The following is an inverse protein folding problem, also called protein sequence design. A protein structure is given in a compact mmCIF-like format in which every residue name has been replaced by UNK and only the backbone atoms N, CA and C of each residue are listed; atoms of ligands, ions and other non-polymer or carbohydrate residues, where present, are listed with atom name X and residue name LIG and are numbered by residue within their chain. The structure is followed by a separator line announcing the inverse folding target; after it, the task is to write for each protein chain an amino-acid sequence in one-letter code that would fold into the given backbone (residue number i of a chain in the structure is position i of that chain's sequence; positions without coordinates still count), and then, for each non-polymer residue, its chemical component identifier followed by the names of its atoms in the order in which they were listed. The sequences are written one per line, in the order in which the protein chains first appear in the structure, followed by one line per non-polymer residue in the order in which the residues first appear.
data_IF_460919911245
#
_entry.id   IF_460919911245
#
_cell.length_a   1.000
_cell.length_b   1.000
_cell.length_c   1.000
_cell.angle_alpha   90.00
_cell.angle_beta   90.00
_cell.angle_gamma   90.00
#
_symmetry.space_group_name_H-M   'P 1'
#
loop_
_entity.id
_entity.type
_entity.pdbx_description
1 polymer ?
#
# COMPACT_ATOMS: atom_id res chain seq x y z
N UNK A 1 -41.20 -29.93 59.16
CA UNK A 1 -39.95 -28.58 58.75
C UNK A 1 -39.13 -29.10 57.61
N UNK A 2 -39.59 -28.31 56.31
CA UNK A 2 -39.72 -29.36 55.07
C UNK A 2 -38.32 -29.44 54.24
N UNK A 3 -38.49 -30.53 53.60
CA UNK A 3 -37.29 -31.18 52.60
C UNK A 3 -37.95 -30.50 51.16
N UNK A 4 -37.64 -30.34 49.97
CA UNK A 4 -36.88 -29.82 48.89
C UNK A 4 -37.48 -31.22 48.21
N UNK A 5 -38.42 -30.70 47.02
CA UNK A 5 -38.84 -31.75 46.16
C UNK A 5 -38.58 -30.99 44.56
N UNK A 6 -37.87 -31.73 43.60
CA UNK A 6 -38.32 -32.31 42.34
C UNK A 6 -37.25 -32.93 41.23
N UNK A 7 -37.26 -33.87 41.25
CA UNK A 7 -37.40 -34.88 40.01
C UNK A 7 -36.53 -34.38 38.94
N UNK A 8 -35.69 -35.53 38.29
CA UNK A 8 -35.16 -35.95 37.14
C UNK A 8 -36.28 -36.48 35.92
N UNK A 9 -35.84 -36.44 34.99
CA UNK A 9 -36.14 -37.91 33.77
C UNK A 9 -35.66 -37.59 32.70
N UNK A 10 -35.47 -38.65 32.31
CA UNK A 10 -34.51 -39.09 30.83
C UNK A 10 -35.41 -39.61 29.54
N UNK A 11 -34.86 -39.45 28.17
CA UNK A 11 -35.34 -39.33 26.69
C UNK A 11 -36.17 -40.71 26.96
N UNK A 12 -36.99 -40.61 25.62
CA UNK A 12 -36.98 -41.50 24.70
C UNK A 12 -37.41 -41.28 23.15
N UNK A 13 -37.07 -42.28 22.24
CA UNK A 13 -37.46 -42.71 21.15
C UNK A 13 -38.64 -43.17 20.41
N UNK A 14 -39.26 -42.85 19.51
CA UNK A 14 -39.96 -43.83 17.97
C UNK A 14 -39.66 -42.63 17.00
N UNK A 15 -39.52 -43.16 16.20
CA UNK A 15 -39.74 -43.31 14.84
C UNK A 15 -41.00 -43.73 13.70
N UNK A 16 -41.94 -43.46 12.88
CA UNK A 16 -42.33 -43.95 11.60
C UNK A 16 -42.38 -43.03 10.85
N UNK A 17 -41.77 -43.39 9.55
CA UNK A 17 -41.58 -43.98 8.22
C UNK A 17 -43.03 -43.95 7.48
N UNK A 18 -42.88 -43.45 6.40
CA UNK A 18 -43.80 -43.11 5.19
C UNK A 18 -42.87 -42.65 3.63
N UNK A 19 -42.75 -44.00 3.22
CA UNK A 19 -41.58 -44.15 1.91
C UNK A 19 -42.49 -43.76 0.52
N UNK A 20 -42.21 -43.91 -0.52
CA UNK A 20 -41.96 -44.10 -1.97
C UNK A 20 -41.87 -42.91 -2.93
N UNK A 21 -40.87 -43.31 -3.77
CA UNK A 21 -40.57 -44.55 -4.44
C UNK A 21 -38.98 -44.02 -4.99
N UNK A 22 -38.23 -45.00 -4.90
CA UNK A 22 -37.48 -45.14 -6.08
C UNK A 22 -37.10 -45.17 -8.04
N UNK A 23 -36.34 -45.37 -8.59
CA UNK A 23 -35.83 -45.55 -10.09
C UNK A 23 -34.14 -45.11 -9.67
N UNK A 24 -33.67 -46.31 -9.31
CA UNK A 24 -32.51 -46.75 -10.23
C UNK A 24 -31.34 -45.55 -11.32
N UNK A 25 -29.92 -45.67 -10.64
CA UNK A 25 -29.23 -44.91 -12.06
C UNK A 25 -27.79 -44.96 -11.22
N UNK A 26 -26.89 -46.23 -11.59
CA UNK A 26 -25.37 -46.31 -11.56
C UNK A 26 -25.00 -45.37 -12.24
N UNK A 27 -23.46 -44.86 -11.69
CA UNK A 27 -21.93 -45.05 -12.12
C UNK A 27 -21.85 -43.57 -13.15
N UNK A 28 -20.88 -42.40 -12.73
CA UNK A 28 -20.33 -42.05 -13.63
C UNK A 28 -19.93 -41.79 -14.68
N UNK A 29 -19.97 -40.41 -15.73
CA UNK A 29 -18.50 -40.69 -16.43
C UNK A 29 -18.80 -38.86 -16.83
N UNK A 30 -17.68 -38.55 -17.92
CA UNK A 30 -16.85 -37.93 -17.39
C UNK A 30 -16.43 -36.22 -17.96
N UNK A 31 -15.61 -35.77 -17.84
CA UNK A 31 -14.93 -34.07 -17.78
C UNK A 31 -15.74 -33.17 -19.12
N UNK A 32 -16.11 -32.37 -18.73
CA UNK A 32 -15.75 -30.90 -19.56
C UNK A 32 -16.00 -29.94 -18.60
N UNK A 33 -14.52 -28.94 -18.89
CA UNK A 33 -14.11 -27.97 -18.93
C UNK A 33 -15.13 -26.78 -19.18
N UNK A 34 -15.48 -25.87 -18.60
CA UNK A 34 -16.17 -24.37 -18.80
C UNK A 34 -15.93 -23.51 -18.63
N UNK A 35 -14.58 -22.63 -18.44
CA UNK A 35 -13.98 -21.50 -18.92
C UNK A 35 -15.13 -20.77 -18.68
N UNK A 36 -15.54 -19.90 -17.72
CA UNK A 36 -16.20 -18.32 -18.60
C UNK A 36 -15.92 -17.57 -17.54
N UNK A 37 -15.14 -16.47 -18.33
CA UNK A 37 -14.51 -15.43 -18.01
C UNK A 37 -15.23 -14.37 -18.14
N UNK A 38 -15.07 -12.82 -17.15
CA UNK A 38 -15.96 -12.04 -16.71
C UNK A 38 -16.34 -11.31 -18.53
N UNK A 39 -17.33 -11.05 -18.04
CA UNK A 39 -18.11 -10.16 -19.78
C UNK A 39 -17.15 -9.41 -20.19
N UNK A 40 -16.78 -9.22 -21.56
CA UNK A 40 -16.28 -8.16 -22.47
C UNK A 40 -16.89 -6.64 -22.30
N UNK A 41 -16.39 -5.52 -21.18
CA UNK A 41 -16.89 -4.16 -22.03
C UNK A 41 -17.12 -4.05 -23.52
N UNK A 42 -17.27 -4.22 -24.32
CA UNK A 42 -17.60 -3.62 -25.70
C UNK A 42 -17.44 -1.82 -25.31
N UNK A 43 -16.01 -1.74 -25.77
CA UNK A 43 -15.59 -0.30 -26.29
C UNK A 43 -16.73 0.25 -27.28
N UNK A 44 -18.18 0.94 -27.13
CA UNK A 44 -18.55 1.64 -28.23
C UNK A 44 -17.70 2.45 -28.92
N UNK A 45 -17.47 2.55 -30.35
CA UNK A 45 -16.91 3.38 -31.45
C UNK A 45 -17.37 4.89 -31.15
N UNK A 46 -16.41 5.47 -31.34
CA UNK A 46 -16.33 6.95 -31.45
C UNK A 46 -16.85 7.44 -32.81
N UNK A 47 -18.05 7.19 -33.19
CA UNK A 47 -18.91 7.56 -34.37
C UNK A 47 -19.77 8.57 -33.85
N UNK A 48 -19.11 9.98 -34.08
CA UNK A 48 -19.93 11.13 -34.33
C UNK A 48 -18.15 12.36 -33.85
N UNK A 49 -17.38 12.54 -34.96
CA UNK A 49 -16.67 13.64 -35.64
C UNK A 49 -17.03 14.08 -36.61
N UNK A 50 -17.83 14.93 -37.36
CA UNK A 50 -18.36 14.86 -38.95
C UNK A 50 -17.31 15.35 -39.58
N UNK A 51 -16.68 14.69 -40.02
CA UNK A 51 -15.12 15.18 -40.84
C UNK A 51 -16.01 14.20 -42.30
N UNK A 52 -15.89 14.79 -43.30
CA UNK A 52 -17.35 14.77 -44.62
C UNK A 52 -16.02 13.40 -45.45
N UNK A 53 -16.50 12.64 -45.98
CA UNK A 53 -16.10 11.48 -47.25
C UNK A 53 -15.30 12.33 -48.49
N UNK A 54 -13.67 11.97 -49.08
CA UNK A 54 -13.64 11.77 -50.44
C UNK A 54 -11.54 11.27 -50.36
N UNK A 55 -11.75 10.45 -51.02
CA UNK A 55 -10.62 9.93 -52.03
C UNK A 55 -9.69 8.80 -51.51
N UNK A 56 -9.24 8.05 -51.87
CA UNK A 56 -8.69 6.45 -51.42
C UNK A 56 -7.79 6.48 -51.33
N UNK A 57 -7.05 5.83 -50.53
CA UNK A 57 -5.80 5.13 -50.17
C UNK A 57 -5.56 3.54 -49.92
N UNK A 58 -4.76 3.01 -50.38
CA UNK A 58 -3.96 2.02 -49.42
C UNK A 58 -4.17 1.63 -48.57
N UNK A 59 -4.85 0.70 -47.78
CA UNK A 59 -5.45 0.50 -46.18
C UNK A 59 -3.67 -0.05 -45.63
N UNK A 60 -3.10 1.00 -44.91
CA UNK A 60 -2.28 1.61 -44.00
C UNK A 60 -2.06 0.90 -42.96
N UNK A 61 -1.99 -0.72 -43.10
CA UNK A 61 -2.38 -1.73 -42.32
C UNK A 61 -1.48 -1.58 -40.93
N UNK A 62 -0.25 -0.55 -41.34
CA UNK A 62 0.99 -1.24 -40.57
C UNK A 62 1.15 0.08 -39.59
N UNK A 63 0.84 1.24 -39.97
CA UNK A 63 0.86 2.78 -39.67
C UNK A 63 -1.00 2.56 -38.68
N UNK A 64 -0.77 2.98 -37.21
CA UNK A 64 -1.63 3.83 -36.35
C UNK A 64 -2.54 4.45 -36.80
N UNK A 65 -3.83 4.33 -36.15
CA UNK A 65 -4.91 5.92 -36.82
C UNK A 65 -4.42 6.44 -36.11
N UNK A 66 -3.75 6.63 -35.39
CA UNK A 66 -2.93 8.06 -34.49
C UNK A 66 -2.38 8.67 -35.31
N UNK A 67 -1.88 8.36 -35.57
CA UNK A 67 -0.38 8.64 -36.99
C UNK A 67 -0.96 8.89 -38.17
N UNK A 68 -2.03 8.16 -38.72
CA UNK A 68 -2.80 8.93 -39.95
C UNK A 68 -3.47 10.08 -39.27
N UNK A 69 -4.59 10.26 -38.40
CA UNK A 69 -5.29 11.91 -38.22
C UNK A 69 -4.01 12.60 -37.74
N UNK A 70 -2.73 12.30 -36.99
CA UNK A 70 -1.81 13.62 -37.32
C UNK A 70 -1.23 13.63 -38.80
N UNK A 71 -1.27 12.95 -39.80
CA UNK A 71 -0.40 13.13 -40.71
C UNK A 71 -2.02 14.00 -41.49
N UNK A 72 -3.25 13.47 -41.41
CA UNK A 72 -4.43 13.87 -41.97
C UNK A 72 -4.67 15.82 -41.19
N UNK A 73 -4.28 15.76 -40.07
CA UNK A 73 -3.87 17.32 -39.39
C UNK A 73 -3.19 17.92 -39.98
N UNK A 74 -2.00 17.28 -39.88
CA UNK A 74 -1.50 18.41 -40.93
C UNK A 74 -0.90 18.48 -42.47
N UNK A 75 -1.27 18.01 -43.10
CA UNK A 75 -2.06 18.21 -44.50
C UNK A 75 -3.05 18.84 -44.59
N UNK A 76 -4.08 19.50 -43.67
CA UNK A 76 -5.13 20.36 -43.27
C UNK A 76 -4.24 21.82 -43.06
N UNK A 77 -3.13 21.67 -42.21
CA UNK A 77 -2.48 23.29 -41.50
C UNK A 77 -1.71 23.25 -42.69
N UNK A 78 -0.85 22.38 -43.34
CA UNK A 78 -0.47 22.83 -44.79
C UNK A 78 -1.42 23.85 -46.01
N UNK A 79 -2.60 22.80 -46.02
CA UNK A 79 -3.36 23.53 -46.94
C UNK A 79 -3.84 24.81 -46.51
N UNK A 80 -3.94 25.56 -45.69
CA UNK A 80 -4.54 26.89 -45.05
C UNK A 80 -3.45 27.53 -45.12
N UNK A 81 -2.10 27.05 -44.85
CA UNK A 81 -0.95 27.98 -44.68
C UNK A 81 -0.11 28.40 -45.68
N UNK A 82 -0.37 27.43 -46.90
CA UNK A 82 -0.06 27.76 -48.26
C UNK A 82 -0.40 28.86 -48.58
N UNK A 83 0.56 30.03 -48.90
CA UNK A 83 0.00 30.96 -49.77
C UNK A 83 -0.25 32.75 -48.71
N UNK A 84 -0.16 32.35 -47.43
CA UNK A 84 -0.29 33.26 -46.85
C UNK A 84 0.75 33.88 -46.29
N UNK A 85 1.57 35.20 -46.71
CA UNK A 85 2.31 36.39 -46.50
C UNK A 85 3.13 36.34 -45.09
N UNK A 86 2.38 36.22 -44.13
CA UNK A 86 2.67 36.30 -42.93
C UNK A 86 3.03 35.47 -42.15
N UNK A 87 4.01 35.80 -41.06
CA UNK A 87 4.70 34.30 -40.71
C UNK A 87 2.95 33.15 -39.56
N UNK A 88 2.92 32.24 -40.26
CA UNK A 88 2.29 31.23 -40.17
C UNK A 88 2.39 30.58 -38.69
N UNK A 89 1.21 30.59 -37.69
CA UNK A 89 1.35 29.95 -36.07
C UNK A 89 2.29 28.43 -36.40
N UNK A 90 3.29 27.84 -35.89
CA UNK A 90 3.76 26.72 -36.12
C UNK A 90 2.50 25.69 -35.97
N UNK A 91 2.51 24.60 -36.87
CA UNK A 91 1.48 23.53 -36.70
C UNK A 91 1.58 22.90 -35.15
N UNK A 92 0.55 22.69 -34.38
CA UNK A 92 -0.33 22.10 -33.27
C UNK A 92 -1.11 20.89 -33.43
N UNK A 93 -1.14 20.13 -33.06
CA UNK A 93 -1.32 18.75 -33.10
C UNK A 93 -2.76 18.51 -32.00
N UNK A 94 -3.81 18.69 -32.61
CA UNK A 94 -4.78 18.22 -32.08
C UNK A 94 -4.92 17.09 -30.68
N UNK A 95 -3.77 16.34 -30.98
CA UNK A 95 -3.56 15.11 -30.28
C UNK A 95 -2.24 15.89 -28.92
N UNK A 96 -2.90 16.05 -28.02
CA UNK A 96 -1.57 16.84 -27.23
C UNK A 96 -0.79 16.22 -26.26
N UNK A 97 -0.86 15.10 -26.37
CA UNK A 97 0.43 14.07 -25.94
C UNK A 97 1.10 13.37 -27.09
N UNK A 98 0.82 13.95 -27.98
CA UNK A 98 1.90 12.79 -29.20
C UNK A 98 2.89 13.89 -29.38
N UNK A 99 4.67 13.28 -29.33
CA UNK A 99 5.46 14.11 -29.09
C UNK A 99 5.76 14.88 -30.22
N UNK A 100 4.98 15.27 -30.94
CA UNK A 100 5.16 16.71 -31.92
C UNK A 100 5.86 17.54 -31.67
N UNK A 101 7.03 18.01 -32.68
CA UNK A 101 8.01 19.19 -32.98
C UNK A 101 8.58 19.95 -33.88
N UNK A 102 8.12 20.81 -34.32
CA UNK A 102 8.83 21.52 -35.43
C UNK A 102 8.68 20.81 -36.88
N UNK A 103 7.11 20.29 -37.32
CA UNK A 103 6.66 19.25 -38.02
C UNK A 103 6.82 17.95 -38.22
N UNK A 104 7.72 17.93 -37.07
CA UNK A 104 8.09 15.85 -36.95
C UNK A 104 7.62 15.80 -35.81
N UNK A 105 7.47 14.02 -35.65
CA UNK A 105 6.59 13.62 -34.62
C UNK A 105 7.54 12.29 -34.12
N UNK A 106 7.98 11.62 -32.83
CA UNK A 106 8.59 10.64 -32.21
C UNK A 106 7.69 9.67 -32.55
N UNK A 107 8.01 8.25 -32.90
CA UNK A 107 7.33 6.88 -33.24
C UNK A 107 8.49 6.07 -32.81
N UNK A 108 7.87 5.09 -32.58
CA UNK A 108 7.71 3.50 -32.13
C UNK A 108 7.57 2.61 -33.49
N UNK A 109 8.53 1.49 -33.55
CA UNK A 109 8.50 1.02 -34.57
C UNK A 109 8.75 -0.23 -34.25
N UNK A 110 7.88 -1.65 -34.61
CA UNK A 110 8.17 -2.66 -34.76
C UNK A 110 8.80 -3.50 -36.21
N UNK A 111 10.05 -3.89 -35.69
CA UNK A 111 10.56 -4.40 -36.97
C UNK A 111 10.00 -5.54 -37.30
N UNK A 112 9.81 -5.96 -39.00
CA UNK A 112 9.66 -7.34 -38.96
C UNK A 112 11.21 -7.81 -39.84
N UNK A 113 11.70 -8.54 -38.83
CA UNK A 113 13.26 -9.46 -39.20
C UNK A 113 14.47 -8.52 -38.51
N UNK A 114 15.05 -8.42 -39.02
CA UNK A 114 16.46 -7.52 -38.60
C UNK A 114 15.24 -5.64 -38.68
N UNK A 115 15.89 -5.58 -36.95
CA UNK A 115 15.50 -4.24 -37.04
C UNK A 115 16.69 -3.14 -37.35
N UNK A 116 17.91 -3.66 -37.32
CA UNK A 116 18.84 -2.61 -37.85
C UNK A 116 18.46 -2.54 -39.62
N UNK A 117 18.10 -3.31 -40.40
CA UNK A 117 17.50 -2.70 -41.58
C UNK A 117 16.35 -1.87 -41.54
N UNK A 118 15.26 -2.05 -40.79
CA UNK A 118 14.40 -0.98 -40.51
C UNK A 118 15.02 0.11 -39.74
N UNK A 119 16.27 0.36 -38.85
CA UNK A 119 17.04 1.72 -38.92
C UNK A 119 17.25 2.00 -40.23
N UNK A 120 18.15 1.45 -40.94
CA UNK A 120 19.09 1.63 -41.94
C UNK A 120 17.41 2.53 -43.08
N UNK A 121 16.38 1.65 -43.79
CA UNK A 121 15.01 2.41 -44.14
C UNK A 121 14.82 3.90 -43.51
N UNK A 122 14.83 3.65 -42.37
CA UNK A 122 14.45 4.88 -41.65
C UNK A 122 15.65 6.14 -41.98
N UNK A 123 16.56 5.71 -41.95
CA UNK A 123 17.44 6.82 -42.06
C UNK A 123 17.51 7.18 -43.69
N UNK A 124 16.85 7.00 -44.44
CA UNK A 124 16.94 6.62 -45.75
C UNK A 124 16.01 7.53 -45.86
N UNK A 125 14.64 7.24 -45.18
CA UNK A 125 13.64 8.36 -45.22
C UNK A 125 13.78 9.45 -44.58
N UNK A 126 15.04 9.93 -44.38
CA UNK A 126 15.45 11.24 -43.22
C UNK A 126 14.99 11.39 -41.73
N UNK A 127 14.82 9.87 -41.31
CA UNK A 127 14.98 10.02 -39.62
C UNK A 127 15.86 10.79 -39.25
N UNK A 128 15.51 11.06 -38.32
CA UNK A 128 16.86 11.62 -37.07
C UNK A 128 16.72 10.84 -35.54
N UNK A 129 17.76 10.38 -34.93
CA UNK A 129 17.73 10.01 -33.55
C UNK A 129 17.01 8.28 -33.42
N UNK A 130 17.22 7.93 -34.66
CA UNK A 130 17.11 6.56 -35.04
C UNK A 130 17.75 5.70 -33.84
N UNK A 131 17.41 5.10 -32.94
CA UNK A 131 17.60 4.27 -31.87
C UNK A 131 17.18 3.16 -31.99
N UNK A 132 17.64 1.68 -31.66
CA UNK A 132 17.16 0.26 -31.55
C UNK A 132 17.29 -0.47 -30.27
N UNK A 133 16.60 -1.11 -30.09
CA UNK A 133 16.24 -2.47 -28.87
C UNK A 133 15.72 -3.55 -28.78
N UNK A 134 16.25 -4.24 -29.16
CA UNK A 134 15.52 -5.36 -29.65
C UNK A 134 14.96 -5.55 -30.77
N UNK A 135 13.55 -5.46 -31.01
CA UNK A 135 13.19 -5.34 -32.34
C UNK A 135 12.03 -4.28 -32.23
N UNK A 136 12.59 -3.10 -31.40
CA UNK A 136 11.70 -1.84 -31.50
C UNK A 136 12.56 -1.12 -32.10
N UNK A 137 12.40 -0.24 -32.83
CA UNK A 137 13.00 0.91 -33.59
C UNK A 137 12.50 2.46 -33.24
N UNK A 138 12.91 3.49 -32.73
CA UNK A 138 12.32 4.49 -31.87
C UNK A 138 13.48 5.39 -33.15
N UNK A 139 12.21 6.25 -33.61
CA UNK A 139 12.87 7.58 -34.55
C UNK A 139 11.80 9.07 -34.39
N UNK A 140 12.33 10.11 -34.31
CA UNK A 140 11.84 11.44 -35.18
C UNK A 140 11.65 11.12 -36.75
N UNK A 141 10.44 11.37 -36.97
CA UNK A 141 10.54 11.69 -38.10
C UNK A 141 9.91 12.39 -38.96
N UNK A 142 9.47 13.12 -40.30
CA UNK A 142 8.65 14.40 -40.65
C UNK A 142 7.21 13.80 -40.68
N UNK A 143 6.62 14.77 -40.26
CA UNK A 143 4.71 13.83 -40.46
C UNK A 143 4.16 13.99 -41.88
N UNK A 144 5.22 14.50 -43.07
CA UNK A 144 5.19 14.39 -44.26
C UNK A 144 5.74 12.68 -44.60
N UNK A 145 6.18 12.23 -44.01
CA UNK A 145 7.01 10.76 -44.34
C UNK A 145 5.98 9.60 -43.90
N UNK A 146 5.05 10.18 -43.15
CA UNK A 146 4.09 8.69 -42.43
C UNK A 146 3.62 7.81 -43.34
N UNK A 147 3.31 8.25 -44.58
CA UNK A 147 2.47 7.54 -45.65
C UNK A 147 3.52 6.35 -45.74
N UNK A 148 4.49 6.93 -46.89
CA UNK A 148 5.77 5.73 -46.92
C UNK A 148 6.36 4.85 -45.85
N UNK A 149 6.50 5.13 -44.60
CA UNK A 149 6.04 4.00 -43.41
C UNK A 149 5.72 2.56 -43.67
N UNK A 150 4.25 2.63 -44.79
CA UNK A 150 3.20 1.69 -45.09
C UNK A 150 3.91 0.84 -45.97
N UNK A 151 5.50 1.29 -46.82
CA UNK A 151 5.79 0.38 -47.75
C UNK A 151 7.28 -0.03 -47.50
N UNK A 152 7.74 -0.09 -46.27
CA UNK A 152 8.70 -0.81 -45.71
C UNK A 152 8.67 -2.12 -45.47
N UNK A 153 9.41 -3.00 -46.02
CA UNK A 153 8.96 -4.34 -45.91
C UNK A 153 9.71 -4.56 -44.56
N UNK A 154 10.71 -4.10 -43.96
CA UNK A 154 11.41 -4.55 -42.62
C UNK A 154 10.50 -3.63 -41.55
N UNK A 155 9.11 -3.00 -41.82
CA UNK A 155 8.48 -2.73 -40.53
C UNK A 155 6.90 -3.49 -40.83
N UNK A 156 6.64 -4.16 -39.58
CA UNK A 156 5.59 -5.11 -38.85
C UNK A 156 4.43 -3.59 -38.56
N UNK A 157 5.07 -2.83 -37.33
CA UNK A 157 4.21 -2.01 -37.18
C UNK A 157 4.69 -0.47 -36.53
N UNK A 158 4.17 0.75 -37.07
CA UNK A 158 4.57 1.94 -35.97
C UNK A 158 3.33 2.97 -35.33
N UNK A 159 3.74 3.90 -34.82
CA UNK A 159 2.64 4.28 -33.71
C UNK A 159 3.38 5.70 -33.11
N UNK A 160 2.82 6.85 -32.77
CA UNK A 160 3.33 7.50 -31.95
C UNK A 160 3.87 7.03 -30.90
N UNK A 161 5.15 7.85 -30.40
CA UNK A 161 6.12 7.18 -29.14
C UNK A 161 5.60 8.27 -28.04
N UNK A 162 4.43 7.67 -27.33
CA UNK A 162 3.56 8.07 -26.31
C UNK A 162 4.40 8.06 -24.93
N UNK A 163 4.94 9.26 -24.24
CA UNK A 163 5.36 9.18 -23.08
C UNK A 163 4.50 10.17 -22.25
N UNK A 164 4.59 9.85 -21.58
CA UNK A 164 3.50 10.66 -20.46
C UNK A 164 5.18 11.22 -18.65
N UNK A 165 5.21 12.27 -18.79
CA UNK A 165 5.58 12.61 -17.35
C UNK A 165 4.89 12.81 -16.24
N UNK A 166 4.90 12.21 -15.47
CA UNK A 166 4.12 12.57 -14.05
C UNK A 166 4.40 14.05 -13.36
N UNK A 167 3.37 14.60 -12.99
CA UNK A 167 3.76 15.48 -11.90
C UNK A 167 3.06 15.75 -11.27
N UNK A 168 3.07 15.55 -9.79
CA UNK A 168 4.08 15.38 -8.97
C UNK A 168 4.90 14.06 -9.23
N UNK A 169 6.23 13.68 -8.30
CA UNK A 169 7.02 12.89 -9.20
C UNK A 169 6.84 11.51 -8.67
N UNK A 170 6.21 10.99 -8.04
CA UNK A 170 5.51 9.76 -7.59
C UNK A 170 4.23 9.15 -6.89
N UNK A 171 3.11 8.97 -7.62
CA UNK A 171 2.51 8.50 -6.70
C UNK A 171 2.58 6.37 -6.30
N UNK A 172 2.07 6.37 -4.98
CA UNK A 172 2.92 5.35 -4.34
C UNK A 172 2.13 4.27 -4.80
N UNK A 173 2.72 3.07 -5.03
CA UNK A 173 1.88 2.01 -5.38
C UNK A 173 0.91 1.40 -4.79
N UNK A 174 1.08 1.84 -3.63
CA UNK A 174 -0.07 1.53 -2.70
C UNK A 174 -1.11 2.43 -2.66
N UNK A 175 -1.24 3.36 -3.41
CA UNK A 175 -2.48 4.57 -4.20
C UNK A 175 -3.35 3.25 -5.03
N UNK A 176 -2.85 2.81 -5.90
CA UNK A 176 -3.30 1.53 -6.74
C UNK A 176 -3.58 0.23 -6.20
N UNK A 177 -2.72 0.14 -5.45
CA UNK A 177 -3.08 -1.18 -4.83
C UNK A 177 -4.04 -1.15 -3.74
N UNK A 178 -4.50 -0.31 -3.16
CA UNK A 178 -5.90 0.18 -2.35
C UNK A 178 -6.98 0.26 -3.01
N UNK A 179 -6.76 0.68 -4.51
CA UNK A 179 -7.69 1.34 -5.76
C UNK A 179 -8.28 2.55 -5.22
N UNK A 180 -7.41 3.30 -4.88
CA UNK A 180 -7.54 4.30 -3.38
C UNK A 180 -8.32 5.67 -5.10
N UNK A 181 -7.61 5.60 -6.18
CA UNK A 181 -7.80 6.24 -7.50
C UNK A 181 -9.15 5.92 -8.38
N UNK A 182 -9.43 4.47 -7.96
CA UNK A 182 -10.99 4.18 -8.31
C UNK A 182 -12.08 5.04 -7.21
N UNK A 183 -11.62 4.67 -5.78
CA UNK A 183 -12.41 5.42 -4.75
C UNK A 183 -12.56 6.53 -5.12
N UNK A 184 -11.81 7.50 -5.44
CA UNK A 184 -11.70 8.94 -5.28
C UNK A 184 -12.69 9.11 -6.63
N UNK A 185 -13.14 8.40 -7.81
CA UNK A 185 -13.45 8.61 -8.93
C UNK A 185 -14.31 8.48 -8.48
N UNK A 186 -14.91 7.43 -7.89
CA UNK A 186 -16.21 6.66 -8.39
C UNK A 186 -17.02 7.53 -6.99
N UNK A 187 -16.82 7.86 -6.10
CA UNK A 187 -17.32 8.32 -4.71
C UNK A 187 -16.94 9.82 -4.60
N UNK A 188 -16.33 10.31 -6.05
CA UNK A 188 -15.86 12.03 -5.63
C UNK A 188 -15.65 12.61 -4.75
N UNK A 189 -14.66 11.62 -4.08
CA UNK A 189 -13.95 11.94 -2.57
C UNK A 189 -12.32 12.04 -2.38
N UNK A 190 -12.05 13.35 -2.22
CA UNK A 190 -10.42 13.35 -2.33
C UNK A 190 -9.77 13.44 -0.81
N UNK A 191 -10.40 13.42 0.31
CA UNK A 191 -9.71 14.20 1.92
C UNK A 191 -10.25 15.40 1.71
N UNK A 192 -11.06 16.13 1.20
CA UNK A 192 -11.32 17.66 1.37
C UNK A 192 -11.88 17.39 3.05
N UNK A 193 -12.27 18.51 3.83
CA UNK A 193 -12.63 18.64 5.05
C UNK A 193 -11.84 17.66 6.29
N UNK A 194 -11.18 16.78 5.88
CA UNK A 194 -10.58 15.82 6.68
C UNK A 194 -8.87 16.26 6.86
N UNK A 195 -8.56 16.58 8.29
CA UNK A 195 -7.10 16.58 8.77
C UNK A 195 -6.56 15.20 8.72
N UNK A 196 -5.70 15.17 8.72
CA UNK A 196 -5.09 13.49 8.88
C UNK A 196 -3.58 14.12 9.86
N UNK A 197 -3.58 13.39 10.78
CA UNK A 197 -2.09 13.39 11.78
C UNK A 197 -1.51 12.36 11.69
N UNK A 198 -0.51 12.84 10.99
CA UNK A 198 1.01 11.95 12.03
C UNK A 198 1.86 11.86 12.28
N UNK A 199 2.73 10.88 12.92
CA UNK A 199 3.03 10.34 14.60
C UNK A 199 4.56 9.83 14.33
N UNK A 200 5.62 10.30 13.97
CA UNK A 200 6.83 9.41 13.02
C UNK A 200 7.82 10.26 13.63
N UNK A 201 9.28 9.76 13.26
CA UNK A 201 10.15 10.32 13.86
C UNK A 201 10.66 11.71 13.54
N UNK A 202 10.49 12.25 12.36
CA UNK A 202 10.52 13.70 12.18
C UNK A 202 10.08 14.19 10.62
N UNK A 203 9.88 15.51 10.56
CA UNK A 203 8.89 15.91 9.20
C UNK A 203 10.44 16.66 8.16
N UNK A 204 11.33 17.63 8.49
CA UNK A 204 11.99 18.30 7.86
C UNK A 204 13.39 18.59 8.19
N UNK A 205 13.83 17.06 8.86
CA UNK A 205 15.35 17.15 9.53
C UNK A 205 16.17 17.13 8.61
N UNK A 206 15.41 16.51 7.38
CA UNK A 206 16.51 16.36 6.26
C UNK A 206 16.61 17.48 5.17
N UNK A 207 15.64 18.74 5.62
CA UNK A 207 15.53 19.80 4.72
C UNK A 207 14.81 19.70 3.31
N UNK A 208 13.96 18.66 3.29
CA UNK A 208 13.37 18.18 2.20
C UNK A 208 11.83 18.16 1.76
N UNK A 209 11.17 18.90 2.88
CA UNK A 209 9.83 19.00 2.51
C UNK A 209 9.36 20.35 2.01
N UNK A 210 10.49 21.21 1.44
CA UNK A 210 9.82 22.74 0.48
C UNK A 210 10.52 21.79 -1.05
N UNK A 211 11.25 21.17 -1.08
CA UNK A 211 11.10 20.25 -2.62
C UNK A 211 10.10 19.45 -2.50
N UNK A 212 9.62 18.65 -1.82
CA UNK A 212 8.24 17.77 -1.98
C UNK A 212 7.10 18.57 -2.48
N UNK A 213 7.07 19.85 -1.51
CA UNK A 213 6.09 21.06 -2.03
C UNK A 213 6.17 21.28 -3.03
N UNK A 214 7.63 21.43 -3.81
CA UNK A 214 8.00 22.36 -5.02
C UNK A 214 7.38 21.10 -6.04
N UNK A 215 7.49 19.56 -6.02
CA UNK A 215 7.13 18.72 -7.16
C UNK A 215 6.01 18.40 -6.86
N UNK A 216 5.10 18.38 -5.66
CA UNK A 216 3.40 18.17 -5.24
C UNK A 216 3.29 16.90 -4.67
N UNK A 217 4.79 16.11 -4.45
CA UNK A 217 4.62 15.22 -3.36
C UNK A 217 4.06 15.28 -2.05
N UNK A 218 4.25 16.35 -1.62
CA UNK A 218 3.86 16.83 0.00
C UNK A 218 2.68 17.84 -0.40
N UNK A 219 1.62 17.79 0.19
CA UNK A 219 0.75 19.48 0.45
C UNK A 219 1.61 20.76 0.46
N UNK A 220 1.00 21.74 0.14
CA UNK A 220 1.12 23.00 0.76
C UNK A 220 0.52 23.49 1.96
N UNK A 221 1.67 23.44 3.05
CA UNK A 221 0.85 23.81 4.63
C UNK A 221 0.48 22.66 5.12
N UNK A 222 1.10 21.46 5.49
CA UNK A 222 1.61 21.08 6.61
C UNK A 222 1.93 21.36 8.37
N UNK A 223 0.79 21.43 8.71
CA UNK A 223 1.23 21.51 10.01
C UNK A 223 2.17 21.11 11.09
N UNK A 224 3.45 21.33 11.46
CA UNK A 224 4.20 20.80 12.17
C UNK A 224 3.73 21.31 13.70
N UNK A 225 3.41 20.44 14.15
CA UNK A 225 2.81 21.13 15.72
C UNK A 225 4.35 20.73 16.86
N UNK A 226 5.22 19.63 16.29
CA UNK A 226 6.29 19.36 16.84
C UNK A 226 7.35 18.29 15.86
N UNK A 227 8.09 18.96 15.81
CA UNK A 227 9.60 18.31 15.57
C UNK A 227 10.71 17.88 15.87
N UNK A 228 11.60 16.98 15.58
CA UNK A 228 12.54 15.81 16.47
C UNK A 228 13.39 17.28 17.04
N UNK A 229 13.45 17.05 17.89
CA UNK A 229 14.53 18.25 18.33
C UNK A 229 15.76 17.94 19.33
N UNK A 230 17.25 17.55 19.04
CA UNK A 230 17.90 18.08 18.26
C UNK A 230 17.19 17.05 16.86
N UNK A 231 17.57 16.98 15.64
CA UNK A 231 17.66 15.86 14.43
C UNK A 231 18.47 14.87 14.51
N UNK A 232 18.84 14.47 15.81
CA UNK A 232 19.86 13.47 15.78
C UNK A 232 19.57 11.92 15.32
N UNK A 233 19.84 11.85 14.17
CA UNK A 233 19.35 10.16 13.75
C UNK A 233 17.88 10.07 12.98
N UNK A 234 17.42 11.25 12.90
CA UNK A 234 16.20 11.27 11.82
C UNK A 234 16.26 11.33 10.79
N UNK A 235 15.13 10.21 10.16
CA UNK A 235 15.43 9.96 8.68
C UNK A 235 14.04 10.54 7.99
N UNK A 236 13.46 11.38 8.31
CA UNK A 236 11.91 11.66 7.94
C UNK A 236 10.78 11.18 7.19
N UNK A 237 10.79 10.15 7.77
CA UNK A 237 9.69 8.68 7.78
C UNK A 237 8.42 9.52 7.89
N UNK A 238 8.21 10.54 8.80
CA UNK A 238 7.15 11.45 8.94
C UNK A 238 6.78 12.05 7.49
N UNK A 239 7.78 12.62 6.85
CA UNK A 239 7.67 13.33 5.51
C UNK A 239 7.01 12.47 4.39
N UNK A 240 7.71 11.03 4.50
CA UNK A 240 7.23 9.72 3.92
C UNK A 240 5.75 9.40 4.30
N UNK A 241 5.18 9.19 5.25
CA UNK A 241 4.36 9.15 5.52
C UNK A 241 2.63 9.72 4.85
N UNK A 242 3.72 11.61 5.20
CA UNK A 242 2.19 12.50 4.95
C UNK A 242 2.46 12.42 2.73
N UNK A 243 3.43 11.86 2.29
CA UNK A 243 3.57 12.13 0.70
C UNK A 243 2.71 11.08 0.42
N UNK A 244 2.50 9.47 1.05
CA UNK A 244 1.58 8.34 1.11
C UNK A 244 0.01 8.92 0.99
N UNK A 245 0.00 9.93 2.22
CA UNK A 245 -1.23 10.36 2.74
C UNK A 245 -2.11 11.15 1.06
N UNK A 246 -0.79 11.84 0.75
CA UNK A 246 -1.22 13.16 -0.24
C UNK A 246 -1.71 12.25 -1.25
N UNK A 247 -0.97 11.11 -1.88
CA UNK A 247 -1.56 10.36 -2.99
C UNK A 247 -2.68 10.27 -2.50
N UNK A 248 -3.24 8.94 -2.00
CA UNK A 248 -4.30 8.33 -1.43
C UNK A 248 -5.58 9.80 -1.50
N UNK A 249 -5.09 10.27 -0.71
CA UNK A 249 -6.23 11.57 -0.30
C UNK A 249 -5.59 13.07 -0.19
N UNK A 250 -5.15 13.59 -1.69
CA UNK A 250 -4.80 14.85 -2.09
C UNK A 250 -5.46 16.03 -1.47
N UNK A 251 -7.01 15.90 -0.83
CA UNK A 251 -7.85 16.99 -0.71
C UNK A 251 -7.86 16.98 0.70
N UNK A 252 -6.97 16.20 1.63
CA UNK A 252 -6.60 15.88 3.05
C UNK A 252 -5.78 17.36 3.47
N UNK A 253 -6.25 17.84 4.93
CA UNK A 253 -5.14 18.46 5.22
C UNK A 253 -4.42 17.73 6.44
N UNK A 254 -3.00 17.95 6.21
CA UNK A 254 -2.11 16.96 7.14
C UNK A 254 -1.38 17.80 8.52
N UNK A 255 -1.35 17.55 9.22
CA UNK A 255 -0.50 17.51 10.85
C UNK A 255 0.44 16.58 10.95
N UNK A 256 1.75 17.31 11.65
CA UNK A 256 2.86 16.46 11.91
C UNK A 256 3.00 16.64 13.45
N UNK A 257 3.35 15.42 14.25
CA UNK A 257 3.93 15.60 15.04
C UNK A 257 4.87 14.20 15.72
N UNK A 258 6.46 14.67 16.22
CA UNK A 258 7.04 13.82 16.69
C UNK A 258 6.82 12.42 17.66
N UNK A 259 7.04 11.37 17.37
CA UNK A 259 7.07 10.81 18.70
C UNK A 259 7.93 9.87 19.33
N UNK A 260 9.71 10.58 19.03
CA UNK A 260 10.73 10.00 19.70
C UNK A 260 11.23 10.62 21.06
N UNK A 261 10.25 11.77 21.26
CA UNK A 261 10.56 12.71 22.45
C UNK A 261 10.13 11.89 23.79
N UNK A 262 9.90 10.70 23.25
CA UNK A 262 9.57 9.75 24.54
C UNK A 262 8.00 9.26 24.91
N UNK A 263 7.52 8.40 25.71
CA UNK A 263 6.46 7.58 25.71
C UNK A 263 5.28 8.77 25.51
N UNK A 264 5.36 9.79 26.79
CA UNK A 264 4.56 10.70 27.21
C UNK A 264 4.43 11.75 26.31
N UNK A 265 5.90 12.01 25.47
CA UNK A 265 5.39 13.00 24.45
C UNK A 265 4.78 12.60 23.18
N UNK A 266 5.16 11.22 22.93
CA UNK A 266 4.05 10.32 22.07
C UNK A 266 2.72 9.92 22.52
N UNK A 267 2.24 9.90 23.87
CA UNK A 267 0.96 10.34 24.20
C UNK A 267 0.39 11.56 24.00
N UNK A 268 0.87 12.86 24.47
CA UNK A 268 0.47 14.09 24.32
C UNK A 268 0.52 14.20 22.71
N UNK A 269 0.89 13.78 21.83
CA UNK A 269 1.10 14.21 20.58
C UNK A 269 -0.33 13.60 19.92
N UNK A 270 -0.92 12.71 20.34
CA UNK A 270 -1.89 12.09 20.09
C UNK A 270 -3.22 12.93 20.16
N UNK A 271 -3.32 13.49 21.37
CA UNK A 271 -4.28 13.85 22.08
C UNK A 271 -4.01 15.71 20.85
N UNK A 272 -2.58 16.13 21.05
CA UNK A 272 -2.74 17.71 20.16
C UNK A 272 -2.81 17.42 18.95
N UNK A 273 -3.13 16.41 18.14
CA UNK A 273 -3.39 16.04 16.83
C UNK A 273 -4.91 16.19 16.81
N UNK A 274 -5.41 15.58 18.02
CA UNK A 274 -7.02 15.29 17.62
C UNK A 274 -7.41 16.92 18.04
N UNK A 275 -7.09 17.81 19.06
CA UNK A 275 -7.13 18.63 19.24
C UNK A 275 -6.91 20.14 18.26
N UNK A 276 -6.05 19.44 17.54
CA UNK A 276 -5.68 20.68 16.19
C UNK A 276 -6.59 20.52 15.09
N UNK A 277 -7.73 19.59 15.55
CA UNK A 277 -8.64 18.97 14.19
C UNK A 277 -8.40 17.87 13.30
N UNK A 278 -7.85 17.29 14.07
CA UNK A 278 -7.57 15.63 13.23
C UNK A 278 -8.55 14.73 13.23
N UNK A 279 -9.15 13.85 12.29
CA UNK A 279 -10.73 13.07 12.34
C UNK A 279 -9.55 11.54 12.20
N UNK A 280 -8.52 11.30 11.26
CA UNK A 280 -7.24 10.46 11.22
C UNK A 280 -6.34 10.64 11.98
N UNK A 281 -5.77 9.48 12.70
CA UNK A 281 -4.38 9.62 13.21
C UNK A 281 -3.60 8.65 12.54
N UNK A 282 -2.64 8.93 12.46
CA UNK A 282 -1.55 7.40 12.16
C UNK A 282 -0.22 7.57 12.75
N UNK A 283 0.11 6.52 13.28
CA UNK A 283 1.50 6.28 13.30
C UNK A 283 2.13 5.20 13.05
N UNK A 284 3.67 5.15 13.03
CA UNK A 284 4.73 3.88 12.73
C UNK A 284 5.32 3.73 13.70
N UNK A 285 5.34 3.84 15.45
CA UNK A 285 6.12 3.98 15.62
C UNK A 285 6.04 3.17 17.30
N UNK A 286 6.99 1.91 17.84
CA UNK A 286 6.61 1.24 19.08
C UNK A 286 7.76 1.42 19.62
N UNK A 287 6.99 1.98 21.00
CA UNK A 287 7.64 1.63 22.46
C UNK A 287 8.21 0.45 23.06
N UNK A 288 9.19 -0.04 23.21
CA UNK A 288 9.56 -1.35 23.67
C UNK A 288 9.56 -1.26 25.80
N UNK A 289 8.87 -0.38 25.69
CA UNK A 289 8.50 -0.15 27.73
C UNK A 289 7.09 -0.18 27.19
N UNK A 290 6.54 -0.10 26.04
CA UNK A 290 4.76 0.02 26.02
C UNK A 290 4.40 -1.44 27.08
N UNK A 291 3.45 -1.80 27.95
CA UNK A 291 3.15 -3.03 28.31
C UNK A 291 2.33 -3.95 27.47
N UNK A 292 2.27 -5.71 27.67
CA UNK A 292 2.02 -6.22 26.96
C UNK A 292 0.11 -6.61 27.00
N UNK A 293 -0.29 -6.29 28.03
CA UNK A 293 -1.33 -7.18 28.86
C UNK A 293 -1.89 -5.65 29.15
N UNK A 294 -1.75 -5.06 29.53
CA UNK A 294 -2.43 -3.83 29.80
C UNK A 294 -2.50 -2.38 28.76
N UNK A 295 -3.42 -1.37 29.22
CA UNK A 295 -3.25 -0.29 28.59
C UNK A 295 -1.94 0.53 29.42
N UNK A 296 -0.75 0.94 28.23
CA UNK A 296 0.24 1.97 28.42
C UNK A 296 -0.65 3.50 28.61
N UNK A 297 0.07 4.23 28.71
CA UNK A 297 0.03 6.26 28.49
C UNK A 297 -0.59 6.32 26.97
N UNK A 298 0.16 5.87 26.08
CA UNK A 298 0.01 5.94 24.69
C UNK A 298 -1.70 5.03 24.07
N UNK A 299 -1.41 3.90 24.99
CA UNK A 299 -3.03 2.74 24.72
C UNK A 299 -3.87 3.93 25.21
N UNK A 300 -3.63 4.55 26.04
CA UNK A 300 -4.68 5.33 27.06
C UNK A 300 -5.19 6.96 26.43
N UNK A 301 -4.22 7.36 25.65
CA UNK A 301 -4.38 8.82 24.94
C UNK A 301 -5.08 8.12 23.55
N UNK A 302 -4.99 7.11 22.80
CA UNK A 302 -5.58 6.44 21.65
C UNK A 302 -7.07 5.90 22.09
N UNK A 303 -7.75 5.66 23.27
CA UNK A 303 -8.69 5.47 24.04
C UNK A 303 -9.50 6.97 23.98
N UNK A 304 -8.64 8.04 24.51
CA UNK A 304 -8.97 9.13 24.78
C UNK A 304 -9.83 9.96 23.05
N UNK A 305 -8.86 10.30 22.17
CA UNK A 305 -9.25 10.58 20.68
C UNK A 305 -10.03 9.52 20.14
N UNK A 306 -10.31 8.68 20.32
CA UNK A 306 -11.33 7.72 19.75
C UNK A 306 -12.59 8.16 20.72
N UNK A 307 -12.85 8.30 22.10
CA UNK A 307 -13.84 9.15 22.62
C UNK A 307 -14.18 10.40 22.00
N UNK A 308 -13.20 11.10 21.76
CA UNK A 308 -13.51 12.29 20.86
C UNK A 308 -14.33 12.03 19.23
N UNK A 309 -14.17 10.98 18.59
CA UNK A 309 -14.70 10.72 17.21
C UNK A 309 -13.61 10.41 16.05
N UNK A 310 -12.06 9.99 16.51
CA UNK A 310 -11.10 10.39 16.10
C UNK A 310 -10.53 8.65 15.45
N UNK A 311 -10.54 8.83 14.27
CA UNK A 311 -9.91 6.93 13.90
C UNK A 311 -8.59 6.97 14.31
N UNK A 312 -7.71 5.72 15.00
CA UNK A 312 -6.32 5.84 14.96
C UNK A 312 -5.94 4.70 14.63
N UNK A 313 -4.96 4.62 13.59
CA UNK A 313 -4.41 3.74 13.07
C UNK A 313 -2.59 3.59 13.12
N UNK A 314 -2.29 2.31 13.99
CA UNK A 314 -0.75 2.65 14.37
C UNK A 314 -0.01 0.91 13.81
N UNK A 315 1.16 1.13 13.06
CA UNK A 315 1.97 -0.15 12.61
C UNK A 315 2.05 -1.53 13.29
N UNK A 316 2.06 -2.29 12.44
CA UNK A 316 1.87 -3.66 13.22
C UNK A 316 3.69 -3.83 13.67
N UNK A 317 4.64 -2.95 13.13
CA UNK A 317 5.76 -3.96 13.70
C UNK A 317 6.56 -4.76 12.50
N UNK A 318 7.57 -4.74 11.82
CA UNK A 318 8.13 -5.19 11.33
C UNK A 318 8.62 -6.58 11.30
N UNK A 319 9.16 -7.10 12.55
CA UNK A 319 8.85 -8.40 13.37
C UNK A 319 9.19 -9.25 12.59
N UNK A 320 7.72 -9.50 11.65
CA UNK A 320 7.49 -11.09 10.89
C UNK A 320 7.11 -11.73 12.12
N UNK A 321 7.60 -13.01 11.76
CA UNK A 321 7.19 -14.27 12.74
C UNK A 321 8.20 -13.93 13.96
N UNK A 322 9.13 -13.06 14.15
CA UNK A 322 9.97 -12.97 15.41
C UNK A 322 9.21 -12.94 16.77
N UNK A 323 8.19 -14.14 16.82
CA UNK A 323 7.07 -13.50 18.15
C UNK A 323 7.21 -14.56 18.68
N UNK A 324 6.93 -15.01 20.48
CA UNK A 324 6.89 -15.94 20.70
C UNK A 324 5.13 -16.01 21.11
N UNK A 325 4.54 -17.41 20.28
CA UNK A 325 3.22 -17.56 20.63
C UNK A 325 3.21 -19.01 20.66
N UNK A 326 2.15 -18.77 21.95
CA UNK A 326 2.08 -20.45 22.33
C UNK A 326 0.53 -20.02 23.92
N UNK A 327 -0.82 -21.49 23.59
CA UNK A 327 -1.80 -21.13 24.51
C UNK A 327 -0.92 -20.64 26.04
N UNK A 328 -1.66 -20.84 26.87
CA UNK A 328 -1.44 -20.13 28.12
C UNK A 328 -0.61 -21.92 28.96
N UNK A 329 0.41 -21.95 29.54
CA UNK A 329 0.49 -22.87 30.16
C UNK A 329 1.08 -22.87 31.70
N UNK A 330 0.43 -23.38 32.41
CA UNK A 330 0.11 -23.44 33.86
C UNK A 330 1.68 -23.41 34.65
N UNK A 331 2.53 -22.67 34.99
CA UNK A 331 3.38 -23.10 35.93
C UNK A 331 3.66 -23.88 37.12
N UNK A 332 2.47 -23.57 37.69
CA UNK A 332 2.28 -24.29 39.28
C UNK A 332 3.14 -22.77 39.86
N UNK A 333 3.93 -21.68 39.36
CA UNK A 333 3.95 -20.93 40.26
C UNK A 333 3.47 -19.60 40.40
N UNK A 334 2.96 -19.10 41.49
CA UNK A 334 2.10 -17.38 41.44
C UNK A 334 3.25 -16.60 42.05
N UNK A 335 3.35 -15.61 41.63
CA UNK A 335 3.41 -14.27 41.55
C UNK A 335 2.36 -13.35 42.17
N UNK A 336 2.98 -12.16 42.74
CA UNK A 336 2.17 -11.35 43.00
C UNK A 336 2.58 -9.68 42.75
N UNK A 337 2.13 -9.69 41.93
CA UNK A 337 2.13 -8.25 40.69
C UNK A 337 1.36 -6.89 40.93
N UNK A 338 1.01 -7.19 42.38
CA UNK A 338 0.40 -5.92 43.25
C UNK A 338 -1.29 -5.83 42.84
N UNK A 339 -1.83 -7.30 42.14
CA UNK A 339 -3.23 -7.15 41.82
C UNK A 339 -4.09 -8.86 42.52
N UNK A 340 -2.94 -9.61 43.48
CA UNK A 340 -3.04 -10.43 44.21
C UNK A 340 -2.01 -11.89 43.28
N UNK A 341 -2.06 -13.09 43.63
CA UNK A 341 -1.06 -13.90 43.19
C UNK A 341 -1.91 -14.54 41.68
N UNK A 342 -0.87 -14.50 40.80
CA UNK A 342 -1.30 -14.69 39.84
C UNK A 342 0.01 -15.96 39.31
N UNK A 343 -1.08 -16.82 38.14
CA UNK A 343 0.28 -17.93 37.56
C UNK A 343 0.72 -17.41 36.72
N UNK A 344 2.27 -18.07 36.74
CA UNK A 344 3.16 -17.18 35.57
C UNK A 344 2.98 -18.48 34.52
N UNK A 345 2.82 -18.05 33.61
CA UNK A 345 3.41 -18.81 31.97
C UNK A 345 4.64 -20.12 32.07
N UNK A 346 4.13 -21.11 32.16
CA UNK A 346 5.81 -21.73 31.08
C UNK A 346 5.96 -21.67 30.10
N UNK A 347 7.31 -21.42 29.62
CA UNK A 347 7.85 -21.23 28.35
C UNK A 347 8.26 -22.47 28.05
N UNK A 348 8.61 -23.52 28.72
CA UNK A 348 9.27 -24.85 28.19
C UNK A 348 8.06 -25.56 27.59
N UNK A 349 7.97 -26.31 26.41
CA UNK A 349 6.80 -26.94 26.23
C UNK A 349 7.05 -28.20 26.26
N UNK A 350 8.29 -28.36 26.91
CA UNK A 350 8.64 -29.77 27.57
C UNK A 350 8.10 -30.04 28.45
N UNK A 351 8.86 -31.12 29.76
CA UNK A 351 8.67 -31.46 30.95
C UNK A 351 8.98 -30.88 32.40
N UNK A 352 9.92 -29.78 31.66
CA UNK A 352 10.27 -28.32 32.32
C UNK A 352 9.39 -27.86 32.77
N UNK A 353 10.07 -26.38 33.65
CA UNK A 353 9.17 -25.02 33.87
C UNK A 353 10.15 -24.22 33.43
N UNK A 354 9.97 -23.43 32.74
CA UNK A 354 10.75 -21.98 32.61
C UNK A 354 9.76 -20.83 32.48
N UNK A 355 9.63 -20.31 33.52
CA UNK A 355 8.80 -19.22 33.58
C UNK A 355 9.38 -17.87 33.28
N UNK A 356 10.92 -17.56 33.42
CA UNK A 356 11.39 -16.97 32.63
C UNK A 356 11.83 -16.52 31.35
N UNK A 357 11.14 -17.35 30.48
CA UNK A 357 11.61 -17.44 28.96
C UNK A 357 13.41 -17.75 28.80
N UNK A 358 14.27 -18.36 29.42
CA UNK A 358 15.53 -18.61 28.95
C UNK A 358 15.70 -18.45 27.59
N UNK A 359 16.64 -17.56 27.50
CA UNK A 359 17.15 -17.63 26.27
C UNK A 359 18.83 -17.80 26.02
N UNK A 360 19.52 -18.62 25.75
CA UNK A 360 20.50 -18.76 24.96
C UNK A 360 21.68 -18.10 23.62
N UNK A 361 22.49 -17.01 24.05
CA UNK A 361 23.31 -16.31 23.13
C UNK A 361 25.18 -17.61 23.12
N UNK A 362 24.68 -17.81 22.04
CA UNK A 362 26.05 -18.18 21.81
C UNK A 362 27.06 -17.45 22.04
N UNK A 363 28.32 -18.24 21.80
CA UNK A 363 29.92 -17.31 22.06
C UNK A 363 29.85 -16.42 20.89
N UNK A 364 30.60 -15.22 21.03
CA UNK A 364 30.27 -14.46 19.43
C UNK A 364 29.39 -14.05 18.97
N UNK A 365 28.06 -14.29 19.66
CA UNK A 365 27.16 -14.07 19.61
C UNK A 365 26.58 -12.67 19.88
N UNK A 366 25.36 -11.92 19.28
CA UNK A 366 25.26 -10.50 20.18
C UNK A 366 23.32 -10.42 20.35
N UNK A 367 22.99 -10.17 21.36
CA UNK A 367 21.82 -9.99 21.64
C UNK A 367 21.35 -8.55 21.10
N UNK A 368 20.82 -9.02 20.11
CA UNK A 368 19.87 -7.35 19.40
C UNK A 368 19.26 -6.60 20.70
N UNK A 369 19.12 -4.97 20.85
CA UNK A 369 18.59 -4.36 21.40
C UNK A 369 17.20 -4.42 20.93
N UNK A 370 16.27 -4.65 20.23
CA UNK A 370 15.43 -4.58 19.77
C UNK A 370 14.50 -6.09 20.20
N UNK A 371 15.49 -7.00 20.76
CA UNK A 371 14.58 -8.03 21.43
C UNK A 371 13.40 -6.96 22.57
N UNK A 372 12.23 -6.90 22.65
CA UNK A 372 11.69 -6.46 24.05
C UNK A 372 11.91 -7.47 25.13
N UNK A 373 13.09 -6.70 25.80
CA UNK A 373 13.43 -7.47 26.93
C UNK A 373 12.76 -6.84 28.20
N UNK A 374 11.44 -6.87 28.21
CA UNK A 374 10.17 -6.17 28.69
C UNK A 374 10.07 -7.38 29.92
N UNK A 375 9.64 -6.81 31.26
CA UNK A 375 9.27 -8.16 31.89
C UNK A 375 8.16 -8.53 31.35
N UNK A 376 8.18 -10.06 30.54
CA UNK A 376 7.13 -10.52 29.52
C UNK A 376 7.09 -12.16 31.04
N UNK A 377 6.38 -11.15 32.19
CA UNK A 377 5.61 -11.99 32.83
C UNK A 377 3.77 -12.34 31.90
N UNK A 378 3.81 -13.62 31.32
CA UNK A 378 2.51 -13.86 30.78
C UNK A 378 1.91 -14.53 31.83
N UNK A 379 0.33 -14.27 32.21
CA UNK A 379 -0.40 -14.20 32.67
C UNK A 379 -1.71 -14.93 32.75
N UNK A 380 -2.23 -15.85 33.01
CA UNK A 380 -2.93 -16.73 33.08
C UNK A 380 -4.33 -16.62 34.04
N UNK A 381 -5.50 -16.20 34.01
CA UNK A 381 -6.42 -16.16 35.52
C UNK A 381 -7.42 -17.40 35.56
N UNK A 382 -6.37 -18.26 36.13
CA UNK A 382 -7.44 -18.98 37.02
C UNK A 382 -7.83 -18.49 38.35
N UNK A 383 -8.82 -18.25 38.82
CA UNK A 383 -9.42 -17.57 40.25
C UNK A 383 -9.05 -18.96 40.78
N UNK A 384 -8.28 -19.15 41.16
CA UNK A 384 -7.99 -20.27 42.74
C UNK A 384 -8.75 -20.19 43.79
N UNK A 385 -10.14 -20.87 43.75
CA UNK A 385 -10.72 -20.93 44.80
C UNK A 385 -10.18 -21.03 46.20
N UNK A 386 -10.99 -20.23 47.44
CA UNK A 386 -10.16 -20.09 48.52
C UNK A 386 -9.93 -21.34 49.33
N UNK A 387 -8.87 -21.69 49.29
CA UNK A 387 -8.38 -23.55 50.12
C UNK A 387 -7.24 -22.80 50.60
N UNK A 388 -7.70 -22.43 52.39
CA UNK A 388 -6.47 -22.41 53.35
C UNK A 388 -5.63 -23.12 53.39
N UNK A 389 -4.58 -22.92 53.60
CA UNK A 389 -3.19 -23.75 54.39
C UNK A 389 -1.77 -22.89 54.53
N UNK A 390 -1.77 -22.76 55.85
CA UNK A 390 -0.23 -22.09 55.99
C UNK A 390 0.87 -22.61 56.50
N UNK A 391 1.89 -21.99 55.34
CA UNK A 391 3.37 -22.05 55.88
C UNK A 391 3.85 -21.07 55.33
N UNK A 392 4.91 -20.77 56.55
CA UNK A 392 6.11 -19.62 56.40
C UNK A 392 6.92 -19.61 55.01
N UNK A 393 6.93 -18.34 55.31
CA UNK A 393 7.87 -17.93 53.96
C UNK A 393 9.57 -17.99 53.72
N UNK A 394 10.20 -18.54 52.86
CA UNK A 394 11.91 -18.19 52.65
C UNK A 394 11.78 -16.94 51.70
N UNK A 395 12.49 -15.83 51.91
CA UNK A 395 13.07 -15.05 50.31
C UNK A 395 12.17 -13.88 49.47
N UNK A 396 11.62 -12.88 50.41
CA UNK A 396 12.13 -12.02 49.76
C UNK A 396 12.88 -12.23 48.90
N UNK A 397 13.24 -12.22 47.38
CA UNK A 397 13.79 -11.88 45.77
C UNK A 397 13.53 -10.59 45.73
N UNK A 398 13.83 -9.57 45.23
CA UNK A 398 13.39 -8.50 44.61
C UNK A 398 12.90 -8.70 43.09
N UNK A 399 12.02 -8.37 42.83
CA UNK A 399 11.58 -7.09 41.62
C UNK A 399 12.63 -7.88 40.03
N UNK A 400 12.98 -7.67 39.49
CA UNK A 400 13.70 -7.67 37.79
C UNK A 400 14.46 -8.42 38.26
N UNK A 401 14.67 -9.53 37.23
CA UNK A 401 16.29 -10.23 36.89
C UNK A 401 15.89 -10.97 35.25
N UNK A 402 15.73 -10.81 34.36
CA UNK A 402 16.72 -11.82 33.27
C UNK A 402 17.48 -12.79 33.74
N UNK A 403 17.56 -13.98 33.96
CA UNK A 403 18.75 -15.10 34.61
C UNK A 403 19.48 -15.24 33.24
N UNK A 404 19.91 -14.32 32.66
CA UNK A 404 21.13 -15.03 31.75
C UNK A 404 22.66 -16.19 31.87
N UNK A 405 22.45 -17.16 31.81
CA UNK A 405 23.51 -17.81 31.59
C UNK A 405 24.63 -17.26 31.05
N UNK A 406 25.95 -16.60 31.18
CA UNK A 406 26.66 -16.98 30.18
C UNK A 406 27.21 -18.18 30.28
N UNK A 407 27.89 -18.82 29.40
CA UNK A 407 28.74 -19.80 29.69
C UNK A 407 29.99 -19.50 29.54
#
# INVERSE_FOLDING_TARGET
MNTCREKRSRPFLHLVLGAVTCVLGSTAPPISAQDAGPPAIQLRGVENLGIGTSAPKVPMAKVSAHLLALYAEYQAYLKQTSGKRAVAPAFQSSNTIAPVAGGSVVIDMAAWGDPEALAADLRALGADKVTVFGRMVSARVLITVIPGLNDLSTLQFARAAYAATHVGAVTSQGDAAMRADIGRTAFGVDGTGILVGTLSDSYDCLGGAAAGVASGDLPAGVTVLDELSPCTGAMDEGRAMIEIIHDVAPGASQAFHTAFEGQASFAQGIIDLANAGAKVINDDVIFFAEPFYQDGIIAQAVNTVKGMGVAYFSSSGNDDRQAYESPFRPSGLFVNIGRGPEEAHDFDPGAGVDFCQQVTIPVGGGAHPGLPMGPALLLGQRRAGLGERHGHPPDQCGLYRLCQRQL
#
